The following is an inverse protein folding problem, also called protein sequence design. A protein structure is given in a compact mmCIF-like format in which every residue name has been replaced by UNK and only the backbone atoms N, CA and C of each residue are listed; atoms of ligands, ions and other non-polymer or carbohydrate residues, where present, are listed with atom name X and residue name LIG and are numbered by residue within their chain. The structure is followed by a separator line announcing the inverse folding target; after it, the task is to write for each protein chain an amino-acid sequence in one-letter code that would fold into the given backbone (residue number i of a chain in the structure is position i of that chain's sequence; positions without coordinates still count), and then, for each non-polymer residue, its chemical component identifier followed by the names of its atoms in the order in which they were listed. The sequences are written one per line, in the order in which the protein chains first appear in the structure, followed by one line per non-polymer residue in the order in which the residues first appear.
data_IF_981574979541
#
_entry.id   IF_981574979541
#
_cell.length_a   1.000
_cell.length_b   1.000
_cell.length_c   1.000
_cell.angle_alpha   90.00
_cell.angle_beta   90.00
_cell.angle_gamma   90.00
#
_symmetry.space_group_name_H-M   'P 1'
#
loop_
_entity.id
_entity.type
_entity.pdbx_description
1 polymer ?
#
# COMPACT_ATOMS: atom_id res chain seq x y z
N UNK A 1 -1.46 -17.44 1.88
CA UNK A 1 -1.22 -15.58 1.54
C UNK A 1 0.37 -16.02 1.65
N UNK A 2 1.07 -14.98 0.90
CA UNK A 2 2.43 -14.73 0.74
C UNK A 2 3.17 -13.15 1.06
N UNK A 3 2.31 -12.64 1.23
CA UNK A 3 2.63 -10.94 1.81
C UNK A 3 3.48 -10.53 0.58
N UNK A 4 2.85 -10.10 -0.11
CA UNK A 4 3.98 -10.00 -1.06
C UNK A 4 3.22 -9.41 -2.48
N UNK A 5 3.95 -8.36 -2.73
CA UNK A 5 3.66 -7.77 -4.09
C UNK A 5 4.63 -8.04 -5.85
N UNK A 6 4.31 -8.63 -6.58
CA UNK A 6 5.06 -9.25 -7.47
C UNK A 6 4.84 -8.65 -8.54
N UNK A 7 6.04 -7.67 -9.32
CA UNK A 7 5.72 -7.86 -10.94
C UNK A 7 6.55 -8.72 -11.83
N UNK A 8 5.26 -8.85 -13.11
CA UNK A 8 5.99 -9.81 -14.02
C UNK A 8 5.96 -8.77 -15.19
N UNK A 9 6.89 -9.49 -16.04
CA UNK A 9 7.00 -8.34 -17.04
C UNK A 9 6.22 -9.44 -18.28
N UNK A 10 5.91 -8.73 -19.45
CA UNK A 10 5.08 -9.67 -20.41
C UNK A 10 6.31 -10.96 -20.82
N UNK A 11 5.85 -12.05 -20.99
CA UNK A 11 6.09 -13.76 -21.19
C UNK A 11 7.14 -13.98 -20.42
N UNK A 12 7.27 -13.37 -18.90
CA UNK A 12 8.02 -13.17 -18.07
C UNK A 12 7.54 -15.21 -17.35
N UNK A 13 8.80 -16.05 -17.35
CA UNK A 13 8.52 -17.36 -16.37
C UNK A 13 8.84 -16.88 -14.84
N UNK A 14 9.21 -16.21 -14.27
CA UNK A 14 9.25 -15.39 -13.18
C UNK A 14 9.14 -13.92 -12.80
N UNK A 15 8.36 -13.98 -11.69
CA UNK A 15 8.01 -12.59 -11.07
C UNK A 15 8.73 -11.89 -10.47
N UNK A 16 9.64 -10.62 -10.06
CA UNK A 16 10.19 -9.89 -8.95
C UNK A 16 9.57 -9.69 -7.85
N UNK A 17 9.67 -9.84 -7.01
CA UNK A 17 9.33 -9.27 -5.74
C UNK A 17 9.60 -7.66 -5.58
N UNK A 18 8.23 -6.90 -5.25
CA UNK A 18 8.54 -5.55 -5.54
C UNK A 18 8.05 -5.01 -4.14
N UNK A 19 7.18 -5.40 -2.85
CA UNK A 19 7.24 -4.65 -1.77
C UNK A 19 6.58 -6.32 -1.16
N UNK A 20 7.38 -6.22 0.50
CA UNK A 20 6.89 -7.12 1.35
C UNK A 20 8.01 -8.29 0.45
N UNK A 21 7.60 -9.84 0.97
CA UNK A 21 8.25 -10.78 0.92
C UNK A 21 9.14 -11.36 2.30
N UNK A 22 9.07 -10.75 2.81
CA UNK A 22 9.55 -10.95 4.41
C UNK A 22 8.82 -11.39 5.74
N UNK A 23 7.80 -12.20 5.03
CA UNK A 23 6.68 -13.20 5.84
C UNK A 23 5.81 -12.21 5.95
N UNK A 24 4.45 -12.14 7.03
CA UNK A 24 3.38 -11.00 7.57
C UNK A 24 4.21 -10.90 8.83
N UNK A 25 3.81 -9.55 8.70
CA UNK A 25 4.22 -8.70 9.96
C UNK A 25 4.00 -7.27 9.29
N UNK A 26 4.31 -6.62 10.84
CA UNK A 26 4.34 -4.86 10.61
C UNK A 26 5.77 -4.06 10.05
N UNK A 27 6.47 -4.66 10.28
CA UNK A 27 7.80 -4.06 9.59
C UNK A 27 7.75 -3.48 8.87
N UNK A 28 8.80 -2.35 8.17
CA UNK A 28 8.91 -2.12 6.76
C UNK A 28 9.37 -2.15 5.70
N UNK A 29 9.65 -3.70 5.80
CA UNK A 29 9.88 -4.87 4.82
C UNK A 29 9.24 -5.92 4.69
N UNK A 30 7.55 -5.63 5.57
CA UNK A 30 6.61 -6.71 5.69
C UNK A 30 5.46 -6.21 5.45
N UNK A 31 4.36 -6.92 4.85
CA UNK A 31 3.23 -6.97 4.57
C UNK A 31 2.03 -7.63 5.35
N UNK A 32 0.67 -7.53 5.85
CA UNK A 32 -0.21 -8.45 6.29
C UNK A 32 -1.48 -8.12 5.68
N UNK A 33 -1.89 -9.34 4.78
CA UNK A 33 -3.00 -9.45 3.74
C UNK A 33 -3.16 -8.48 2.92
N UNK A 34 -2.30 -7.29 1.96
CA UNK A 34 -2.20 -6.59 1.10
C UNK A 34 -3.30 -6.73 0.40
N UNK A 35 -4.19 -5.54 -0.16
CA UNK A 35 -5.71 -6.35 -1.11
C UNK A 35 -5.23 -5.50 -1.89
N UNK A 36 -5.09 -4.21 -2.42
CA UNK A 36 -4.36 -3.76 -3.46
C UNK A 36 -3.64 -3.40 -3.94
N UNK A 37 -3.05 -2.59 -4.96
CA UNK A 37 -1.58 -2.09 -5.22
C UNK A 37 -1.61 -1.32 -6.65
N UNK A 38 -1.54 0.12 -6.64
CA UNK A 38 -1.62 0.92 -7.65
C UNK A 38 0.25 1.44 -7.99
N UNK A 39 0.39 2.19 -8.77
CA UNK A 39 1.76 2.00 -9.57
C UNK A 39 1.57 3.90 -9.74
N UNK A 40 2.22 5.07 -9.69
CA UNK A 40 2.00 6.18 -10.07
C UNK A 40 3.24 6.54 -11.23
N UNK A 41 2.82 7.59 -11.75
CA UNK A 41 3.96 8.24 -13.14
C UNK A 41 5.16 7.97 -12.80
N UNK A 42 5.67 8.06 -11.74
CA UNK A 42 7.23 7.92 -11.23
C UNK A 42 7.50 6.29 -11.04
N UNK A 43 6.54 5.25 -10.77
CA UNK A 43 6.72 4.12 -10.99
C UNK A 43 6.73 3.72 -9.50
N UNK A 44 6.74 4.59 -8.79
CA UNK A 44 6.37 4.13 -7.35
C UNK A 44 4.93 3.08 -7.20
N UNK A 45 5.75 2.19 -6.10
CA UNK A 45 4.09 1.29 -5.61
C UNK A 45 3.42 1.31 -4.55
N UNK A 46 2.34 2.28 -4.29
CA UNK A 46 1.54 1.96 -3.46
C UNK A 46 0.97 0.79 -3.04
N UNK A 47 0.96 0.63 -1.59
CA UNK A 47 0.09 -1.33 -1.27
C UNK A 47 -0.74 -0.55 -0.49
N UNK A 48 -1.88 -0.88 -0.42
CA UNK A 48 -2.99 -0.88 0.78
C UNK A 48 -2.86 -2.53 1.94
N UNK A 49 -2.22 -2.35 2.68
CA UNK A 49 -1.35 -2.69 3.99
C UNK A 49 -2.86 -3.08 4.98
N UNK A 50 -3.64 -4.18 4.36
CA UNK A 50 -4.81 -3.99 5.15
C UNK A 50 -4.95 -4.15 6.34
N UNK A 51 -3.86 -5.28 6.80
CA UNK A 51 -4.30 -5.96 8.03
C UNK A 51 -3.29 -5.33 8.72
N UNK A 52 -2.54 -4.17 8.73
CA UNK A 52 -1.64 -3.31 9.13
C UNK A 52 -2.20 -2.13 9.01
N UNK A 53 -3.61 -1.95 8.58
CA UNK A 53 -4.04 -0.35 8.61
C UNK A 53 -3.27 0.41 8.11
N UNK A 54 -3.06 0.65 6.92
CA UNK A 54 -2.05 1.15 6.15
C UNK A 54 -1.54 1.19 5.00
N UNK A 55 -1.38 2.59 4.18
CA UNK A 55 -0.41 2.24 2.99
C UNK A 55 0.83 2.59 2.85
N UNK A 56 1.92 1.85 2.02
CA UNK A 56 2.66 1.97 2.20
C UNK A 56 3.13 1.74 0.70
N UNK A 57 4.37 2.85 0.66
CA UNK A 57 5.04 3.18 -0.85
C UNK A 57 6.13 2.30 -0.28
N UNK A 58 6.48 1.60 -1.65
CA UNK A 58 7.64 1.06 -2.42
C UNK A 58 8.79 1.78 -3.58
N UNK A 59 9.41 2.67 -3.30
CA UNK A 59 10.20 2.55 -4.65
C UNK A 59 11.14 1.70 -5.15
N UNK A 60 11.27 2.00 -6.72
CA UNK A 60 11.95 0.34 -6.95
C UNK A 60 13.29 0.22 -6.76
N UNK A 61 13.61 -0.93 -6.52
CA UNK A 61 15.38 -1.59 -5.62
C UNK A 61 15.44 -1.18 -4.21
N UNK A 62 14.15 -0.88 -3.06
CA UNK A 62 14.21 -0.64 -2.04
C UNK A 62 13.76 -2.02 -1.44
N UNK A 63 14.65 -2.14 -0.41
CA UNK A 63 13.98 -3.62 0.49
C UNK A 63 12.78 -3.08 1.40
N UNK A 64 13.13 -1.73 1.78
CA UNK A 64 12.01 -1.42 2.83
C UNK A 64 11.02 -0.28 2.56
N UNK A 65 9.56 -0.24 2.26
CA UNK A 65 8.65 0.82 2.38
C UNK A 65 8.61 1.94 3.30
N UNK A 66 8.01 2.86 2.88
CA UNK A 66 7.23 3.98 3.45
C UNK A 66 5.74 4.16 3.85
N UNK A 67 5.80 4.27 5.10
CA UNK A 67 4.10 4.80 5.56
C UNK A 67 3.87 6.13 5.05
N UNK A 68 2.89 6.05 3.73
CA UNK A 68 2.15 7.19 3.30
C UNK A 68 1.04 7.61 4.38
N UNK A 69 0.39 6.65 4.61
CA UNK A 69 -0.98 7.38 5.54
C UNK A 69 -1.07 6.29 6.35
N UNK A 70 -1.56 6.31 7.78
CA UNK A 70 -2.09 5.38 8.54
C UNK A 70 -1.24 5.29 9.35
N UNK A 71 -1.48 3.65 9.52
CA UNK A 71 -0.21 3.13 10.92
C UNK A 71 -0.43 3.10 12.01
N UNK A 72 -1.25 4.23 12.22
CA UNK A 72 -1.45 5.04 13.82
C UNK A 72 -2.78 4.15 14.63
N UNK A 73 -2.74 2.20 14.23
CA UNK A 73 -3.60 1.61 14.89
C UNK A 73 -4.78 1.85 14.10
N UNK A 74 -5.76 0.75 14.65
CA UNK A 74 -7.07 0.30 13.64
C UNK A 74 -8.05 1.74 14.76
N UNK A 75 -8.73 2.36 13.87
CA UNK A 75 -9.89 3.44 14.51
C UNK A 75 -10.31 4.13 13.06
N UNK A 76 -11.23 5.28 13.82
CA UNK A 76 -12.23 6.30 13.08
C UNK A 76 -11.09 7.59 12.91
N UNK A 77 -10.08 8.10 13.33
CA UNK A 77 -9.57 9.24 13.42
C UNK A 77 -8.91 9.28 11.66
N UNK A 78 -8.45 10.37 11.58
CA UNK A 78 -8.44 10.80 10.07
C UNK A 78 -6.82 10.26 9.71
N UNK A 79 -5.91 9.79 11.02
CA UNK A 79 -5.06 9.21 10.52
C UNK A 79 -4.94 7.35 10.84
N UNK A 80 -6.16 7.24 11.12
CA UNK A 80 -6.22 5.61 11.17
C UNK A 80 -7.06 5.07 10.52
N UNK A 81 -7.18 3.84 9.91
CA UNK A 81 -7.74 3.13 9.15
C UNK A 81 -8.57 1.39 9.83
N UNK A 82 -9.60 1.17 9.29
CA UNK A 82 -9.72 0.11 9.50
C UNK A 82 -9.99 -0.79 8.11
N UNK A 83 -9.06 -1.87 7.86
CA UNK A 83 -8.83 -2.86 6.42
C UNK A 83 -8.71 -2.22 5.23
N UNK A 84 -8.13 -0.92 4.94
CA UNK A 84 -8.27 -0.27 3.56
C UNK A 84 -8.32 -1.42 2.31
N UNK A 85 -8.88 -0.89 1.37
CA UNK A 85 -8.81 -2.07 0.44
C UNK A 85 -8.99 -1.41 -1.06
N UNK A 86 -8.68 -0.08 -0.93
CA UNK A 86 -8.88 0.55 -2.19
C UNK A 86 -7.88 2.05 -2.25
N UNK A 87 -6.92 1.97 -3.70
CA UNK A 87 -6.61 3.31 -3.23
C UNK A 87 -6.77 3.61 -5.04
N UNK A 88 -6.69 4.73 -5.18
CA UNK A 88 -6.67 5.61 -6.38
C UNK A 88 -5.77 7.17 -6.43
N UNK A 89 -5.27 7.72 -7.08
CA UNK A 89 -4.82 8.98 -7.37
C UNK A 89 -5.80 10.16 -8.50
N UNK A 90 -6.04 11.25 -8.20
CA UNK A 90 -6.52 12.34 -8.96
C UNK A 90 -5.67 12.45 -9.84
N UNK A 91 -5.58 13.63 -10.70
CA UNK A 91 -5.17 14.35 -11.53
C UNK A 91 -3.96 15.34 -10.86
N UNK A 92 -4.63 15.72 -9.71
CA UNK A 92 -3.31 16.17 -8.86
C UNK A 92 -2.56 15.28 -8.01
N UNK A 93 -2.57 14.37 -7.73
CA UNK A 93 -1.74 13.47 -7.51
C UNK A 93 -2.25 13.07 -5.35
N UNK A 94 -3.56 13.60 -5.59
CA UNK A 94 -3.88 13.10 -3.94
C UNK A 94 -4.59 11.77 -4.24
N UNK A 95 -3.85 11.17 -3.05
CA UNK A 95 -4.23 9.61 -3.08
C UNK A 95 -5.61 9.85 -1.96
N UNK A 96 -6.71 8.92 -3.00
CA UNK A 96 -8.01 8.66 -2.29
C UNK A 96 -7.92 6.97 -1.59
N UNK A 97 -7.95 7.04 -0.19
CA UNK A 97 -8.26 5.37 0.18
C UNK A 97 -9.83 5.08 0.69
N UNK A 98 -9.79 3.49 0.41
CA UNK A 98 -11.20 2.72 0.68
C UNK A 98 -11.05 2.22 1.81
N UNK A 99 -11.37 3.14 2.75
CA UNK A 99 -11.64 2.63 4.21
C UNK A 99 -12.54 1.83 4.32
N UNK A 100 -12.54 0.22 4.38
CA UNK A 100 -13.47 -0.40 3.70
C UNK A 100 -14.92 -0.27 5.02
N UNK A 101 -14.37 -0.78 6.47
CA UNK A 101 -15.00 -0.98 7.83
C UNK A 101 -15.27 0.13 8.33
N UNK A 102 -14.69 1.61 8.05
CA UNK A 102 -15.31 2.78 8.42
C UNK A 102 -16.18 3.34 7.48
N UNK A 103 -16.60 2.71 6.23
CA UNK A 103 -18.26 3.25 5.80
C UNK A 103 -17.52 4.74 4.45
N UNK A 104 -16.10 4.19 4.43
CA UNK A 104 -15.74 5.84 3.94
C UNK A 104 -14.13 5.73 2.96
N UNK A 105 -14.50 6.91 2.16
CA UNK A 105 -13.45 7.43 1.55
C UNK A 105 -12.70 8.86 2.19
N UNK A 106 -11.29 8.60 2.13
CA UNK A 106 -9.73 9.80 2.50
C UNK A 106 -9.64 10.17 0.97
N UNK A 107 -9.10 11.27 1.26
CA UNK A 107 -8.65 11.92 0.59
C UNK A 107 -7.12 12.65 1.19
N UNK A 108 -6.20 12.22 0.51
CA UNK A 108 -5.05 12.96 0.78
C UNK A 108 -3.95 13.22 0.11
N UNK A 109 -3.75 14.64 0.37
CA UNK A 109 -2.78 15.72 -0.40
C UNK A 109 -0.97 15.32 0.20
N UNK A 110 -0.71 13.74 -0.96
CA UNK A 110 0.84 13.21 -0.64
C UNK A 110 1.84 14.65 -1.32
N UNK A 111 2.84 14.76 -0.35
CA UNK A 111 3.85 15.37 -0.09
C UNK A 111 5.05 14.52 -1.18
N UNK A 112 5.66 14.29 -2.20
CA UNK A 112 6.76 13.30 -2.32
C UNK A 112 7.93 13.98 -1.75
#
# INVERSE_FOLDING_TARGET
YNHRVMKWRKDAKEGTIVAGGNGQGGNLNQLAAPQVVIIDDLGQIYVADSWNNRVMRWCEGKEEGEIVVGGNGQGNQSNQFILPMGLSFDDERNLYVADHYNHRIQKFEIIL
#
